data_IF_219271279028
#
_entry.id   IF_219271279028
#
_cell.length_a   1.000
_cell.length_b   1.000
_cell.length_c   1.000
_cell.angle_alpha   90.00
_cell.angle_beta   90.00
_cell.angle_gamma   90.00
#
_symmetry.space_group_name_H-M   'P 1'
#
loop_
_entity.id
_entity.type
_entity.pdbx_description
1 polymer ?
#
# COMPACT_ATOMS: atom_id res chain seq x y z
N UNK A 1 -2.80 -14.79 10.68
CA UNK A 1 -3.24 -13.73 9.55
C UNK A 1 -2.45 -14.92 8.28
N UNK A 2 -3.10 -15.14 7.33
CA UNK A 2 -2.79 -15.65 6.06
C UNK A 2 -2.39 -14.75 4.79
N UNK A 3 -0.93 -15.11 4.83
CA UNK A 3 -0.35 -14.21 3.70
C UNK A 3 -0.12 -15.03 2.25
N UNK A 4 -0.84 -15.89 2.20
CA UNK A 4 -1.58 -16.19 0.78
C UNK A 4 -2.79 -14.81 0.46
N UNK A 5 -3.43 -14.72 1.20
CA UNK A 5 -4.61 -13.72 0.88
C UNK A 5 -4.39 -12.43 0.73
N UNK A 6 -2.81 -12.01 1.55
CA UNK A 6 -2.23 -10.79 1.43
C UNK A 6 -1.83 -10.24 0.02
N UNK A 7 -1.02 -11.58 -0.82
CA UNK A 7 -0.32 -11.41 -1.52
C UNK A 7 -1.58 -11.51 -2.61
N UNK A 8 -2.24 -11.92 -2.93
CA UNK A 8 -3.82 -11.63 -3.57
C UNK A 8 -4.38 -10.10 -3.93
N UNK A 9 -4.16 -9.57 -2.34
CA UNK A 9 -4.81 -8.09 -2.36
C UNK A 9 -3.68 -7.51 -3.03
N UNK A 10 -2.34 -7.76 -2.53
CA UNK A 10 -1.58 -6.85 -3.12
C UNK A 10 -1.64 -7.00 -4.75
N UNK A 11 -1.23 -8.15 -5.16
CA UNK A 11 -1.14 -8.30 -6.77
C UNK A 11 -1.99 -7.52 -7.61
N UNK A 12 -3.80 -8.03 -6.89
CA UNK A 12 -4.70 -7.01 -8.03
C UNK A 12 -4.55 -5.90 -7.69
N UNK A 13 -4.60 -4.69 -6.32
CA UNK A 13 -4.37 -3.60 -6.09
C UNK A 13 -2.93 -3.12 -7.16
N UNK A 14 -1.96 -3.78 -6.85
CA UNK A 14 -0.83 -3.19 -7.55
C UNK A 14 -0.69 -3.38 -9.41
N UNK A 15 -2.00 -4.20 -9.90
CA UNK A 15 -2.24 -4.24 -11.28
C UNK A 15 -3.34 -2.83 -11.49
N UNK A 16 -3.90 -2.20 -10.73
CA UNK A 16 -5.04 -1.02 -11.00
C UNK A 16 -4.00 -0.04 -10.94
N UNK A 17 -3.83 0.94 -12.49
CA UNK A 17 -3.03 2.15 -12.43
C UNK A 17 -3.75 3.33 -11.49
N UNK A 18 -2.41 3.97 -10.62
CA UNK A 18 -2.68 5.33 -10.07
C UNK A 18 -1.46 6.00 -10.15
N UNK A 19 -2.55 7.41 -10.47
CA UNK A 19 -1.32 8.50 -10.42
C UNK A 19 -0.35 8.79 -9.24
N UNK A 20 -0.82 8.29 -8.28
CA UNK A 20 0.34 8.34 -6.63
C UNK A 20 0.44 6.92 -6.54
N UNK A 21 1.44 6.94 -5.30
CA UNK A 21 1.98 5.72 -5.00
C UNK A 21 1.11 5.13 -4.07
N UNK A 22 1.03 6.84 -3.08
CA UNK A 22 -0.08 6.68 -2.22
C UNK A 22 -1.78 6.17 -1.81
N UNK A 23 -2.46 6.07 -3.47
CA UNK A 23 -3.08 5.81 -3.53
C UNK A 23 -3.26 4.14 -3.41
N UNK A 24 -2.13 3.65 -4.48
CA UNK A 24 -1.83 2.48 -3.96
C UNK A 24 -1.85 1.54 -2.98
N UNK A 25 -0.47 2.14 -2.05
CA UNK A 25 -0.71 1.80 -0.88
C UNK A 25 -1.89 1.88 -0.03
N UNK A 26 -2.61 3.03 -0.15
CA UNK A 26 -4.00 3.17 0.99
C UNK A 26 -5.26 1.84 0.60
N UNK A 27 -4.72 1.61 -0.95
CA UNK A 27 -6.20 0.88 -1.01
C UNK A 27 -5.81 -0.34 -0.79
N UNK A 28 -4.70 -0.31 -0.58
CA UNK A 28 -3.92 -2.16 -0.35
C UNK A 28 -4.34 -2.10 1.34
N UNK A 29 -4.10 -0.88 1.84
CA UNK A 29 -4.46 -1.23 3.60
C UNK A 29 -5.83 -1.11 3.84
N UNK A 30 -6.88 -0.67 3.32
CA UNK A 30 -8.39 -0.56 2.38
C UNK A 30 -9.02 -1.81 2.96
N UNK A 31 -8.18 -2.65 1.91
CA UNK A 31 -8.80 -3.95 1.45
C UNK A 31 -8.58 -5.29 2.57
N UNK A 32 -6.97 -4.77 3.41
CA UNK A 32 -6.60 -5.69 3.92
C UNK A 32 -7.27 -5.80 5.23
N UNK A 33 -7.75 -4.22 5.57
CA UNK A 33 -8.73 -4.28 6.66
C UNK A 33 -10.38 -4.55 6.71
N UNK A 34 -10.98 -4.32 5.60
CA UNK A 34 -12.02 -5.29 4.80
C UNK A 34 -12.08 -6.79 4.81
N UNK A 35 -11.14 -7.37 4.68
CA UNK A 35 -11.16 -8.59 4.35
C UNK A 35 -10.50 -9.38 5.04
N UNK A 36 -9.65 -8.70 6.27
CA UNK A 36 -8.99 -9.80 6.93
C UNK A 36 -9.61 -8.73 8.37
N UNK A 37 -10.75 -8.95 8.97
CA UNK A 37 -11.03 -8.23 10.29
C UNK A 37 -10.20 -8.41 11.46
N UNK A 38 -9.39 -9.14 11.71
CA UNK A 38 -8.32 -9.91 12.57
C UNK A 38 -7.12 -9.06 12.46
N UNK A 39 -7.18 -7.95 11.70
CA UNK A 39 -5.92 -7.32 11.86
C UNK A 39 -5.95 -5.94 11.61
N UNK A 40 -5.37 -5.21 12.89
CA UNK A 40 -5.29 -3.91 13.76
C UNK A 40 -4.80 -2.53 13.19
N UNK A 41 -3.75 -3.37 12.73
CA UNK A 41 -2.69 -2.47 12.40
C UNK A 41 -2.04 -2.99 10.75
N UNK A 42 -2.15 -2.36 10.02
CA UNK A 42 -1.27 -2.30 8.74
C UNK A 42 -0.44 -1.22 8.20
N UNK A 43 0.59 -1.67 7.92
CA UNK A 43 1.98 -0.60 7.35
C UNK A 43 1.88 -1.35 6.04
N UNK A 44 1.78 -0.74 5.03
CA UNK A 44 2.30 -0.55 3.55
C UNK A 44 3.65 0.28 2.96
N UNK A 45 4.38 -0.29 2.27
CA UNK A 45 5.33 0.49 1.30
C UNK A 45 5.42 0.23 0.41
N UNK A 46 5.11 1.30 -0.53
CA UNK A 46 5.22 1.25 -2.10
C UNK A 46 6.44 1.93 -2.76
N UNK A 47 7.30 0.96 -3.56
CA UNK A 47 8.38 2.29 -4.16
C UNK A 47 8.20 1.73 -5.39
N UNK A 48 8.44 2.60 -6.24
CA UNK A 48 8.65 2.95 -7.60
C UNK A 48 10.47 3.14 -7.87
N UNK A 49 11.38 2.42 -8.37
CA UNK A 49 12.41 2.00 -8.89
C UNK A 49 12.55 2.66 -10.51
N UNK A 50 13.79 3.52 -10.14
CA UNK A 50 13.81 4.29 -11.19
C UNK A 50 12.72 4.88 -11.88
N UNK A 51 12.15 6.03 -10.59
CA UNK A 51 11.59 6.84 -11.25
C UNK A 51 11.83 8.30 -12.04
N UNK A 52 10.70 8.36 -12.62
CA UNK A 52 10.79 9.87 -13.74
C UNK A 52 10.98 10.94 -13.53
N UNK A 53 12.21 11.06 -12.65
CA UNK A 53 12.58 12.59 -11.60
C UNK A 53 13.41 12.82 -12.60
N UNK A 54 13.81 14.58 -13.10
CA UNK A 54 14.88 14.97 -13.56
C UNK A 54 15.61 15.07 -11.99
N UNK A 55 16.31 13.78 -12.03
CA UNK A 55 17.55 13.58 -10.55
C UNK A 55 17.64 12.20 -9.84
N UNK A 56 19.23 12.20 -10.09
CA UNK A 56 20.02 11.05 -9.75
C UNK A 56 19.10 9.73 -8.28
N UNK A 57 18.48 9.19 -8.34
CA UNK A 57 17.41 8.48 -7.37
C UNK A 57 17.73 6.99 -7.73
N UNK A 58 18.14 6.29 -7.03
CA UNK A 58 17.52 5.05 -7.33
C UNK A 58 16.29 4.32 -7.31
N UNK A 59 15.84 4.81 -6.21
CA UNK A 59 13.74 4.56 -6.14
C UNK A 59 12.96 5.77 -5.06
N UNK A 60 11.54 5.73 -5.42
CA UNK A 60 11.12 7.01 -4.48
C UNK A 60 10.12 5.43 -3.84
N UNK A 61 9.81 6.20 -2.22
CA UNK A 61 9.21 4.87 -1.84
C UNK A 61 7.84 6.23 -0.79
N UNK A 62 6.94 5.31 -1.03
CA UNK A 62 6.06 6.16 0.14
C UNK A 62 5.39 5.16 1.02
N UNK A 63 5.32 5.58 2.33
CA UNK A 63 5.09 4.24 3.79
C UNK A 63 3.93 4.56 4.25
N UNK A 64 2.80 4.00 4.41
CA UNK A 64 1.44 4.63 5.15
C UNK A 64 1.55 3.21 6.50
N UNK A 65 1.42 3.81 7.01
CA UNK A 65 0.93 3.27 8.96
C UNK A 65 -0.78 3.60 9.08
N UNK A 66 -1.48 2.54 9.21
CA UNK A 66 -2.88 2.91 9.87
C UNK A 66 -3.06 2.14 10.80
N UNK A 67 -3.98 2.49 11.86
CA UNK A 67 -4.37 1.49 12.99
C UNK A 67 -6.01 1.42 12.69
N UNK A 68 -6.56 0.49 12.65
CA UNK A 68 -8.05 0.37 12.81
C UNK A 68 -8.62 1.41 13.60
N UNK A 69 -9.62 2.48 13.36
CA UNK A 69 -10.42 3.35 14.13
C UNK A 69 -9.65 4.60 14.63
N UNK A 70 -8.23 4.67 14.23
CA UNK A 70 -8.10 6.43 13.68
C UNK A 70 -7.98 6.55 12.17
N UNK A 71 -8.99 8.16 12.85
CA UNK A 71 -9.71 8.75 11.62
C UNK A 71 -8.30 9.51 10.81
N UNK A 72 -7.63 9.35 9.47
CA UNK A 72 -6.99 10.64 9.03
C UNK A 72 -7.19 11.96 8.66
N UNK A 73 -7.06 13.01 9.67
CA UNK A 73 -7.89 13.90 9.44
C UNK A 73 -7.38 14.48 7.78
#
# INVERSE_FOLDING_TARGET
>A
VDYVHINRIVKQEMAIPSKLLEHVAKRIIDRIFIELPTVDTAMVSVSKINPPINGDVEKVTVSLNLQRGQLVN
#
